data_IF_329386185725
#
_entry.id   IF_329386185725
#
_cell.length_a   1.000
_cell.length_b   1.000
_cell.length_c   1.000
_cell.angle_alpha   90.00
_cell.angle_beta   90.00
_cell.angle_gamma   90.00
#
_symmetry.space_group_name_H-M   'P 1'
#
loop_
_entity.id
_entity.type
_entity.pdbx_description
1 polymer ?
#
# COMPACT_ATOMS: atom_id res chain seq x y z
N UNK A 1 20.36 -19.77 18.05
CA UNK A 1 18.73 -19.25 17.68
C UNK A 1 18.96 -17.61 16.68
N UNK A 2 18.36 -17.96 15.75
CA UNK A 2 18.43 -16.94 14.73
C UNK A 2 17.71 -15.83 15.49
N UNK A 3 17.80 -14.46 14.85
CA UNK A 3 16.91 -13.17 15.24
C UNK A 3 15.43 -13.65 15.24
N UNK A 4 14.68 -14.68 13.90
CA UNK A 4 13.79 -14.78 13.71
C UNK A 4 12.95 -15.74 14.28
N UNK A 5 13.44 -16.62 14.66
CA UNK A 5 13.32 -17.58 15.86
C UNK A 5 12.46 -16.77 16.76
N UNK A 6 13.08 -16.22 17.47
CA UNK A 6 13.02 -15.11 18.37
C UNK A 6 12.05 -14.26 18.45
N UNK A 7 11.47 -14.15 17.51
CA UNK A 7 10.30 -13.51 16.96
C UNK A 7 9.04 -14.47 16.52
N UNK A 8 9.27 -15.65 16.59
CA UNK A 8 8.47 -16.73 16.50
C UNK A 8 8.23 -17.50 17.18
N UNK A 9 8.44 -17.38 18.69
CA UNK A 9 8.77 -18.04 19.69
C UNK A 9 7.88 -17.38 20.72
N UNK A 10 7.06 -17.71 21.80
CA UNK A 10 6.93 -17.00 23.05
C UNK A 10 7.77 -16.37 23.99
N UNK A 11 7.79 -15.74 24.55
CA UNK A 11 6.70 -14.54 24.45
C UNK A 11 6.25 -13.28 23.39
N UNK A 12 7.15 -13.47 22.33
CA UNK A 12 6.59 -12.51 21.18
C UNK A 12 6.01 -13.28 20.49
N UNK A 13 5.69 -14.34 19.59
CA UNK A 13 4.49 -14.43 19.33
C UNK A 13 3.50 -15.18 19.80
N UNK A 14 2.53 -14.23 20.21
CA UNK A 14 1.08 -14.33 20.39
C UNK A 14 0.34 -14.67 19.84
N UNK A 15 0.14 -14.49 18.71
CA UNK A 15 -0.51 -15.67 17.79
C UNK A 15 -0.38 -15.39 16.25
N UNK A 16 0.88 -16.16 16.40
CA UNK A 16 1.05 -16.38 14.87
C UNK A 16 0.51 -17.41 14.07
N UNK A 17 -0.08 -17.20 12.58
CA UNK A 17 -0.46 -17.80 12.11
C UNK A 17 0.07 -18.90 11.50
N UNK A 18 -0.08 -20.03 11.77
CA UNK A 18 -0.10 -21.83 11.40
C UNK A 18 0.98 -21.48 10.33
N UNK A 19 2.19 -22.45 10.08
CA UNK A 19 2.78 -22.53 9.22
C UNK A 19 2.39 -22.95 7.98
N UNK A 20 1.71 -24.41 8.31
CA UNK A 20 0.61 -24.59 6.86
C UNK A 20 -0.40 -23.68 6.72
N UNK A 21 -0.79 -22.96 7.38
CA UNK A 21 -2.01 -21.87 6.89
C UNK A 21 -1.53 -21.19 5.30
N UNK A 22 -2.68 -21.76 4.45
CA UNK A 22 -2.70 -20.86 3.23
C UNK A 22 -3.26 -19.71 3.24
N UNK A 23 -3.43 -18.75 3.06
CA UNK A 23 -4.61 -17.70 2.80
C UNK A 23 -5.04 -18.38 1.06
N UNK A 24 -6.45 -18.79 1.44
CA UNK A 24 -7.20 -18.44 -0.28
C UNK A 24 -7.46 -17.11 -0.54
N UNK A 25 -6.96 -16.92 -1.72
CA UNK A 25 -7.20 -16.07 -2.40
C UNK A 25 -7.91 -16.38 -3.92
N UNK A 26 -9.42 -15.64 -3.71
CA UNK A 26 -10.66 -15.67 -4.62
C UNK A 26 -10.30 -14.56 -5.19
N UNK A 27 -10.13 -14.66 -7.03
CA UNK A 27 -10.21 -13.39 -7.94
C UNK A 27 -11.72 -12.81 -7.46
N UNK A 28 -12.34 -11.75 -7.62
CA UNK A 28 -13.14 -10.74 -7.62
C UNK A 28 -13.82 -10.29 -9.40
N UNK A 29 -14.56 -10.51 -10.03
CA UNK A 29 -14.92 -10.24 -11.29
C UNK A 29 -14.83 -8.83 -11.28
N UNK A 30 -14.40 -7.81 -12.09
CA UNK A 30 -13.95 -6.03 -12.82
C UNK A 30 -15.53 -5.45 -12.47
N UNK A 31 -15.85 -4.92 -11.99
CA UNK A 31 -16.70 -4.15 -12.62
C UNK A 31 -16.81 -3.05 -13.42
N UNK A 32 -17.81 -2.06 -14.36
CA UNK A 32 -17.73 -0.89 -15.43
C UNK A 32 -18.03 0.64 -14.34
N UNK A 33 -18.01 0.28 -12.68
CA UNK A 33 -18.36 1.66 -12.15
C UNK A 33 -17.31 2.72 -12.06
N UNK A 34 -18.00 3.92 -12.14
CA UNK A 34 -17.03 5.16 -12.07
C UNK A 34 -16.90 5.32 -10.68
N UNK A 35 -15.74 4.33 -9.93
CA UNK A 35 -14.66 4.67 -8.47
C UNK A 35 -14.77 6.32 -8.44
N UNK A 36 -14.41 7.41 -9.07
CA UNK A 36 -13.84 8.00 -9.14
C UNK A 36 -14.75 9.12 -8.41
N UNK A 37 -16.44 8.30 -8.70
CA UNK A 37 -18.22 9.18 -8.14
C UNK A 37 -18.35 8.54 -7.24
N UNK A 38 -18.95 9.40 -6.11
CA UNK A 38 -19.48 8.59 -4.77
C UNK A 38 -20.23 7.70 -5.38
N UNK A 39 -21.34 8.22 -6.07
CA UNK A 39 -22.08 6.92 -6.39
C UNK A 39 -21.57 5.64 -7.21
N UNK A 40 -20.81 5.77 -8.18
CA UNK A 40 -20.13 4.88 -8.62
C UNK A 40 -19.16 3.99 -7.57
N UNK A 41 -18.39 4.70 -7.00
CA UNK A 41 -17.23 3.90 -5.34
C UNK A 41 -18.56 3.13 -4.72
N UNK A 42 -19.71 3.40 -4.96
CA UNK A 42 -20.71 2.79 -3.97
C UNK A 42 -21.18 1.68 -4.30
N UNK A 43 -21.16 1.77 -5.48
CA UNK A 43 -22.09 0.64 -6.75
C UNK A 43 -21.07 0.05 -6.89
N UNK A 44 -19.36 0.10 -6.82
CA UNK A 44 -18.46 -0.72 -7.11
C UNK A 44 -18.31 -1.37 -5.90
N UNK A 45 -18.37 -1.27 -4.48
CA UNK A 45 -18.50 -2.03 -3.32
C UNK A 45 -19.09 -2.94 -2.88
N UNK A 46 -20.23 -2.12 -3.56
CA UNK A 46 -21.85 -3.24 -3.73
C UNK A 46 -21.89 -4.72 -3.98
N UNK A 47 -21.06 -4.27 -5.61
CA UNK A 47 -21.55 -5.08 -6.65
C UNK A 47 -19.90 -6.30 -6.22
N UNK A 48 -18.86 -5.56 -5.23
CA UNK A 48 -18.06 -6.83 -4.82
C UNK A 48 -18.35 -7.36 -3.32
N UNK A 49 -19.01 -6.90 -2.66
CA UNK A 49 -20.24 -7.71 -1.94
C UNK A 49 -20.85 -8.44 -1.97
N UNK A 50 -21.95 -8.66 -3.44
CA UNK A 50 -22.48 -9.40 -3.81
C UNK A 50 -21.54 -10.62 -4.34
N UNK A 51 -20.54 -10.35 -4.85
CA UNK A 51 -19.86 -11.20 -5.29
C UNK A 51 -19.04 -12.33 -4.48
N UNK A 52 -18.77 -11.73 -3.15
CA UNK A 52 -17.91 -12.51 -2.29
C UNK A 52 -19.56 -13.41 -1.13
N UNK A 53 -20.46 -12.59 -1.67
CA UNK A 53 -21.97 -13.44 -0.78
C UNK A 53 -21.87 -12.80 0.63
N UNK A 54 -21.23 -11.15 0.75
CA UNK A 54 -21.23 -10.73 2.31
C UNK A 54 -22.61 -10.59 2.55
N UNK A 55 -22.64 -11.00 4.37
CA UNK A 55 -23.92 -11.38 4.48
C UNK A 55 -24.68 -9.86 4.98
N UNK A 56 -25.99 -9.26 4.56
CA UNK A 56 -26.28 -7.75 5.20
C UNK A 56 -26.03 -7.76 6.48
N UNK A 57 -26.32 -8.66 7.81
CA UNK A 57 -26.45 -8.84 8.92
C UNK A 57 -24.79 -8.56 9.36
N UNK A 58 -23.85 -9.01 8.56
CA UNK A 58 -22.28 -9.39 9.03
C UNK A 58 -22.22 -7.61 9.25
N UNK A 59 -22.49 -6.71 8.01
CA UNK A 59 -22.12 -5.14 8.22
C UNK A 59 -22.58 -4.69 9.66
N UNK A 60 -23.58 -5.60 11.04
CA UNK A 60 -24.00 -4.56 11.75
C UNK A 60 -22.40 -4.83 13.05
N UNK A 61 -22.07 -6.18 12.63
CA UNK A 61 -21.09 -6.82 13.97
C UNK A 61 -19.73 -7.24 13.54
N UNK A 62 -19.49 -6.81 11.96
CA UNK A 62 -18.01 -7.04 11.20
C UNK A 62 -17.57 -6.03 10.47
N UNK A 63 -16.00 -5.53 10.76
CA UNK A 63 -15.25 -4.32 9.88
C UNK A 63 -14.82 -5.10 8.63
N UNK A 64 -15.56 -4.34 7.77
CA UNK A 64 -14.12 -5.13 6.17
C UNK A 64 -13.39 -4.27 6.01
N UNK A 65 -12.24 -4.95 5.47
CA UNK A 65 -11.25 -4.27 5.13
C UNK A 65 -11.09 -3.62 3.95
N UNK A 66 -11.29 -2.82 3.34
CA UNK A 66 -11.12 -2.44 1.48
C UNK A 66 -9.86 -1.64 1.86
N UNK A 67 -9.21 -2.49 0.30
CA UNK A 67 -7.53 -1.87 -0.17
C UNK A 67 -7.93 -0.73 -1.51
N UNK A 68 -7.19 0.02 -1.66
CA UNK A 68 -7.08 0.51 -3.26
C UNK A 68 -5.75 1.16 -3.17
N UNK A 69 -5.94 1.72 -4.19
CA UNK A 69 -4.94 3.31 -4.28
C UNK A 69 -5.26 4.12 -3.45
N UNK A 70 -4.44 5.45 -3.89
CA UNK A 70 -5.40 7.01 -2.85
C UNK A 70 -6.45 7.41 -3.23
N UNK A 71 -6.93 7.03 -4.24
CA UNK A 71 -8.17 7.65 -5.02
C UNK A 71 -9.09 6.32 -4.88
N UNK A 72 -9.14 5.54 -4.74
CA UNK A 72 -10.12 4.18 -4.14
C UNK A 72 -9.97 4.65 -2.74
N UNK A 73 -9.46 5.02 -1.65
CA UNK A 73 -9.38 5.14 -0.32
C UNK A 73 -10.16 6.38 0.08
N UNK A 74 -9.73 7.75 -0.80
CA UNK A 74 -10.49 8.94 -0.53
C UNK A 74 -12.29 8.68 -1.18
N UNK A 75 -12.10 7.95 -2.25
CA UNK A 75 -13.48 8.01 -2.79
C UNK A 75 -14.35 7.04 -2.08
N UNK A 76 -13.98 6.12 -0.90
CA UNK A 76 -14.52 5.02 0.04
C UNK A 76 -14.97 6.15 1.11
N UNK A 77 -14.08 6.87 1.63
CA UNK A 77 -14.31 7.49 3.20
C UNK A 77 -15.30 9.02 2.36
N UNK A 78 -15.56 9.25 1.19
CA UNK A 78 -16.22 9.98 0.44
C UNK A 78 -17.57 9.27 1.08
N UNK A 79 -17.91 8.37 0.83
CA UNK A 79 -19.08 7.74 0.58
C UNK A 79 -19.11 7.65 1.91
N UNK A 80 -18.74 6.95 3.11
CA UNK A 80 -18.63 6.86 4.16
C UNK A 80 -19.61 8.46 4.81
N UNK A 81 -18.71 9.54 4.54
CA UNK A 81 -18.64 11.07 4.85
C UNK A 81 -20.35 11.25 4.54
N UNK A 82 -20.70 11.27 3.21
CA UNK A 82 -21.97 11.61 2.59
C UNK A 82 -23.07 11.08 3.42
N UNK A 83 -23.17 9.50 3.24
CA UNK A 83 -24.13 8.52 3.85
C UNK A 83 -23.90 8.36 5.48
N UNK A 84 -23.24 8.89 6.33
CA UNK A 84 -22.84 9.14 7.76
C UNK A 84 -24.43 10.22 8.34
N UNK A 85 -25.03 11.16 7.62
CA UNK A 85 -26.34 11.75 8.14
C UNK A 85 -27.34 10.98 8.18
N UNK A 86 -27.41 9.62 7.35
CA UNK A 86 -28.62 9.33 7.09
C UNK A 86 -28.86 7.59 8.51
N UNK A 87 -30.42 7.85 8.08
CA UNK A 87 -30.64 6.68 9.30
C UNK A 87 -30.67 5.42 8.33
N UNK A 88 -30.17 5.07 7.38
CA UNK A 88 -29.71 3.54 6.43
C UNK A 88 -28.99 2.44 7.29
N UNK A 89 -28.62 1.77 7.00
CA UNK A 89 -27.87 0.87 8.04
C UNK A 89 -26.46 0.56 7.72
N UNK A 90 -25.28 0.08 8.09
CA UNK A 90 -24.41 0.06 8.35
C UNK A 90 -23.38 -0.62 6.75
N UNK A 91 -24.49 -1.10 6.72
CA UNK A 91 -24.09 -1.81 5.35
C UNK A 91 -24.30 -0.80 4.42
N UNK A 92 -25.54 0.32 4.16
CA UNK A 92 -25.76 1.46 3.08
C UNK A 92 -24.90 2.15 3.32
N UNK A 93 -24.78 2.28 4.55
CA UNK A 93 -23.63 3.59 4.57
C UNK A 93 -22.25 2.98 4.48
N UNK A 94 -21.64 1.96 4.38
CA UNK A 94 -20.38 1.93 3.94
C UNK A 94 -19.81 1.92 6.05
N UNK A 95 -20.44 1.97 7.06
CA UNK A 95 -19.98 2.58 7.91
C UNK A 95 -18.64 1.21 8.46
N UNK A 96 -19.39 -0.04 8.45
CA UNK A 96 -18.34 -0.98 8.58
C UNK A 96 -17.25 -0.78 7.75
N UNK A 97 -17.10 -0.24 7.14
CA UNK A 97 -15.25 0.02 5.79
C UNK A 97 -14.30 0.47 6.56
N UNK A 98 -13.58 0.00 6.66
CA UNK A 98 -12.29 0.30 6.65
C UNK A 98 -11.54 0.11 5.76
N UNK A 99 -11.35 1.48 5.35
CA UNK A 99 -10.38 1.62 3.92
C UNK A 99 -9.25 2.07 4.27
N UNK A 100 -8.16 1.47 3.53
CA UNK A 100 -6.32 1.48 3.56
C UNK A 100 -5.81 2.03 2.17
N UNK A 101 -5.13 2.74 1.59
CA UNK A 101 -4.06 2.53 0.46
C UNK A 101 -3.60 1.27 0.83
N UNK A 102 -2.95 0.46 -0.14
CA UNK A 102 -2.34 -0.70 -0.21
C UNK A 102 -1.19 -0.52 -0.17
N UNK A 103 -0.40 -1.28 0.77
CA UNK A 103 1.41 -1.18 1.45
C UNK A 103 1.64 -0.95 -0.14
N UNK A 104 1.64 -1.24 -1.17
CA UNK A 104 2.47 -1.41 -2.60
C UNK A 104 2.02 0.16 -3.54
N UNK A 105 0.77 1.03 -3.17
CA UNK A 105 0.75 1.98 -3.74
C UNK A 105 1.38 3.08 -3.19
N UNK A 106 1.25 2.90 -1.62
CA UNK A 106 1.88 3.57 -0.49
C UNK A 106 3.66 3.81 -0.61
N UNK A 107 3.77 2.57 -1.01
CA UNK A 107 5.88 2.56 -1.17
C UNK A 107 6.05 2.46 -2.64
N UNK A 108 5.56 3.21 -3.77
CA UNK A 108 5.45 3.54 -5.17
C UNK A 108 5.36 4.88 -5.00
N UNK A 109 4.28 5.49 -4.13
CA UNK A 109 4.21 6.59 -4.15
C UNK A 109 5.73 7.48 -3.05
N UNK A 110 6.08 6.93 -2.05
CA UNK A 110 7.37 6.84 -1.27
C UNK A 110 8.25 6.77 -2.37
N UNK A 111 8.43 5.59 -3.28
CA UNK A 111 9.46 5.74 -4.15
C UNK A 111 9.42 7.31 -4.86
N UNK A 112 8.52 7.46 -5.61
CA UNK A 112 8.77 8.76 -6.64
C UNK A 112 8.86 9.80 -5.79
N UNK A 113 8.56 10.50 -4.76
CA UNK A 113 8.81 11.05 -3.94
C UNK A 113 10.26 11.29 -3.79
N UNK A 114 10.69 10.26 -3.02
CA UNK A 114 12.45 10.08 -2.80
C UNK A 114 13.27 10.43 -3.95
N UNK A 115 12.65 9.66 -5.21
CA UNK A 115 13.51 10.01 -6.34
C UNK A 115 13.53 11.23 -6.81
N UNK A 116 12.34 11.83 -6.57
CA UNK A 116 12.25 13.26 -7.10
C UNK A 116 12.65 14.11 -6.43
N UNK A 117 12.95 13.94 -4.86
CA UNK A 117 13.41 15.18 -3.74
C UNK A 117 14.84 15.03 -3.85
N UNK A 118 15.15 13.47 -4.16
CA UNK A 118 16.91 13.30 -3.12
C UNK A 118 17.74 12.92 -4.26
N UNK A 119 17.16 12.71 -5.78
CA UNK A 119 18.41 12.59 -6.70
C UNK A 119 19.64 13.63 -6.79
N UNK A 120 18.73 14.90 -6.63
CA UNK A 120 19.39 16.20 -7.16
C UNK A 120 19.71 16.36 -8.74
N UNK A 121 20.50 17.02 -8.89
CA UNK A 121 20.83 17.90 -10.72
C UNK A 121 21.98 16.39 -10.97
N UNK A 122 22.13 15.98 -12.25
CA UNK A 122 22.66 15.09 -12.60
C UNK A 122 23.93 15.46 -12.99
N UNK A 123 24.88 16.77 -13.11
CA UNK A 123 26.12 16.60 -12.44
C UNK A 123 26.39 17.35 -11.38
N UNK A 124 25.55 17.00 -10.34
CA UNK A 124 26.04 17.49 -8.86
C UNK A 124 26.85 17.01 -8.12
N UNK A 125 28.04 18.22 -7.66
CA UNK A 125 29.03 17.37 -6.64
C UNK A 125 28.50 17.05 -5.54
N UNK A 126 27.40 16.98 -5.30
CA UNK A 126 27.03 16.96 -3.88
C UNK A 126 27.30 15.18 -3.57
N UNK A 127 28.05 14.86 -2.42
CA UNK A 127 27.81 13.13 -2.56
C UNK A 127 27.01 12.57 -2.11
N UNK A 128 25.99 13.47 -1.04
CA UNK A 128 24.94 12.46 -0.42
C UNK A 128 23.81 12.92 -1.48
N UNK A 129 23.83 13.09 -2.41
CA UNK A 129 23.28 13.16 -3.91
C UNK A 129 22.71 11.49 -3.89
N UNK A 130 21.39 11.01 -4.52
CA UNK A 130 21.43 9.68 -4.87
C UNK A 130 21.82 9.62 -6.06
N UNK A 131 22.10 10.74 -7.13
CA UNK A 131 22.45 10.72 -8.43
C UNK A 131 24.13 10.49 -8.32
N UNK A 132 24.71 10.63 -7.25
CA UNK A 132 25.90 10.57 -7.27
C UNK A 132 26.27 9.32 -6.59
N UNK A 133 25.28 8.77 -5.64
CA UNK A 133 25.30 7.29 -4.75
C UNK A 133 25.01 5.91 -6.04
N UNK A 134 24.27 6.62 -6.63
CA UNK A 134 23.90 5.37 -7.92
C UNK A 134 25.03 5.56 -9.13
N UNK A 135 25.11 6.28 -9.51
CA UNK A 135 26.95 6.35 -10.29
C UNK A 135 27.92 5.22 -9.47
N UNK A 136 28.30 5.39 -8.36
CA UNK A 136 29.85 5.11 -7.35
C UNK A 136 28.74 3.39 -7.33
N UNK A 137 27.70 3.42 -7.41
CA UNK A 137 27.15 1.87 -7.17
C UNK A 137 27.05 1.14 -8.79
N UNK A 138 27.54 1.97 -9.58
CA UNK A 138 26.77 1.40 -11.08
C UNK A 138 25.52 1.38 -11.35
N UNK A 139 24.68 1.78 -11.15
CA UNK A 139 23.10 1.93 -11.32
C UNK A 139 23.14 3.74 -12.36
N UNK A 140 21.99 3.36 -12.87
CA UNK A 140 21.46 4.50 -13.67
C UNK A 140 20.67 5.21 -13.14
N UNK A 141 20.83 6.78 -13.36
CA UNK A 141 19.73 7.58 -12.90
C UNK A 141 18.85 7.45 -13.61
N UNK A 142 17.33 7.53 -13.37
CA UNK A 142 16.15 7.74 -14.30
C UNK A 142 15.92 8.85 -14.92
N UNK A 143 15.44 8.45 -16.00
CA UNK A 143 15.33 9.89 -17.17
C UNK A 143 14.10 10.35 -16.57
N UNK A 144 13.21 10.09 -15.72
CA UNK A 144 12.09 11.06 -15.09
C UNK A 144 12.10 10.70 -14.12
N UNK A 145 12.43 11.62 -13.02
CA UNK A 145 12.11 11.27 -11.29
C UNK A 145 10.61 11.53 -10.69
N UNK A 146 9.82 12.13 -11.62
CA UNK A 146 8.57 11.94 -11.14
C UNK A 146 8.05 10.84 -11.41
N UNK A 147 8.35 9.97 -12.61
CA UNK A 147 7.60 8.58 -12.78
C UNK A 147 8.96 7.37 -13.15
N UNK A 148 9.45 6.92 -11.44
CA UNK A 148 10.31 6.16 -11.92
C UNK A 148 9.64 4.69 -11.58
N UNK A 149 10.62 3.38 -12.25
CA UNK A 149 10.49 2.08 -12.50
C UNK A 149 10.19 1.77 -11.10
N UNK A 150 9.52 0.84 -10.60
CA UNK A 150 9.17 0.83 -9.15
C UNK A 150 10.19 -0.63 -8.86
N UNK A 151 10.20 -1.39 -9.48
CA UNK A 151 11.45 -2.58 -8.95
C UNK A 151 12.88 -2.05 -9.41
N UNK A 152 13.48 -1.76 -10.56
CA UNK A 152 14.85 -0.91 -10.21
C UNK A 152 15.25 -0.02 -9.28
N UNK A 153 14.46 1.02 -9.14
CA UNK A 153 14.72 1.70 -7.67
C UNK A 153 14.29 0.73 -6.58
N UNK A 154 13.49 -0.08 -5.76
CA UNK A 154 13.74 -0.48 -4.71
C UNK A 154 15.11 -0.95 -4.49
N UNK A 155 14.98 -1.99 -5.92
CA UNK A 155 16.58 -2.31 -5.72
C UNK A 155 18.12 -1.45 -5.10
N UNK A 156 17.96 -0.42 -6.21
CA UNK A 156 18.53 0.44 -5.92
C UNK A 156 18.87 1.25 -4.38
N UNK A 157 17.48 1.30 -3.92
CA UNK A 157 17.79 2.09 -2.73
C UNK A 157 18.42 1.24 -1.49
N UNK A 158 17.74 -0.28 -2.01
CA UNK A 158 18.37 -0.88 -0.62
C UNK A 158 19.80 -1.26 -0.87
N UNK A 159 20.59 -1.36 -2.24
CA UNK A 159 21.56 -1.39 -2.23
C UNK A 159 22.27 -0.10 -1.91
N UNK A 160 21.92 1.12 -2.16
CA UNK A 160 22.53 2.32 -1.40
C UNK A 160 22.66 2.41 0.09
N UNK A 161 20.93 2.08 0.74
CA UNK A 161 21.27 1.46 2.10
C UNK A 161 21.93 0.73 2.96
N UNK A 162 22.29 -0.24 2.24
CA UNK A 162 23.16 -1.21 2.67
C UNK A 162 24.63 -0.69 2.71
N UNK A 163 24.93 -0.18 1.49
CA UNK A 163 26.48 0.41 1.39
C UNK A 163 26.56 1.48 2.42
N UNK A 164 25.78 2.59 2.42
CA UNK A 164 25.62 3.74 3.12
C UNK A 164 26.13 3.11 5.08
N UNK A 165 25.02 2.19 5.22
CA UNK A 165 25.35 1.37 6.37
C UNK A 165 26.65 0.65 6.82
N UNK A 166 27.34 -0.15 5.68
CA UNK A 166 28.84 -0.50 5.81
C UNK A 166 29.12 0.59 5.96
N UNK A 167 29.64 1.29 5.71
CA UNK A 167 30.46 2.71 5.47
C UNK A 167 30.27 3.54 6.89
N UNK A 168 28.68 3.42 8.04
CA UNK A 168 28.99 4.14 9.33
C UNK A 168 29.36 2.98 9.88
N UNK A 169 29.66 2.26 10.02
CA UNK A 169 30.35 1.13 10.68
C UNK A 169 32.17 0.86 10.59
N UNK A 170 32.59 1.69 9.82
CA UNK A 170 34.10 1.85 10.01
C UNK A 170 34.57 2.55 11.06
#
# INVERSE_FOLDING_TARGET
KTVSERFRTAPMAIHCIPDDHQTSIQPLGCNSENELSTQGMKQAIDDFNGQIGYPEEAAETLIEWVGGDGGSHESTERVKKVLAPTVLSNRDTHRNKISTPEAWHVKSTAIQTISETHFGPTNGSDPSSLSKIFHLVGLKRPANLKKVDFYPMVHGFKHTWKAMILDCWR
#
